data_IF_863190317706
#
_entry.id   IF_863190317706
#
_cell.length_a   1.000
_cell.length_b   1.000
_cell.length_c   1.000
_cell.angle_alpha   90.00
_cell.angle_beta   90.00
_cell.angle_gamma   90.00
#
_symmetry.space_group_name_H-M   'P 1'
#
loop_
_entity.id
_entity.type
_entity.pdbx_description
1 polymer ?
#
# COMPACT_ATOMS: atom_id res chain seq x y z
N UNK A 1 -15.85 -12.74 -8.93
CA UNK A 1 -14.55 -13.23 -7.99
C UNK A 1 -12.98 -12.43 -8.64
N UNK A 2 -12.71 -10.78 -7.80
CA UNK A 2 -11.42 -10.31 -7.94
C UNK A 2 -10.40 -11.16 -7.82
N UNK A 3 -9.72 -11.41 -8.45
CA UNK A 3 -8.39 -11.97 -8.89
C UNK A 3 -7.16 -11.29 -7.91
N UNK A 4 -7.53 -10.21 -7.29
CA UNK A 4 -6.60 -9.26 -6.83
C UNK A 4 -7.10 -8.84 -5.31
N UNK A 5 -6.16 -8.72 -4.50
CA UNK A 5 -6.29 -7.97 -2.61
C UNK A 5 -6.24 -6.74 -3.50
N UNK A 6 -7.50 -6.00 -3.22
CA UNK A 6 -7.27 -4.35 -3.36
C UNK A 6 -6.81 -4.21 -1.94
N UNK A 7 -5.71 -3.12 -1.99
CA UNK A 7 -5.01 -2.78 -0.86
C UNK A 7 -5.91 -1.68 -0.21
N UNK A 8 -6.11 -1.92 1.30
CA UNK A 8 -7.02 -1.05 2.14
C UNK A 8 -6.32 0.49 1.63
N UNK A 9 -6.80 1.69 2.02
CA UNK A 9 -6.38 2.82 1.82
C UNK A 9 -5.95 3.01 3.25
N UNK A 10 -4.65 3.60 3.54
CA UNK A 10 -3.67 3.33 3.99
C UNK A 10 -4.25 4.76 5.38
N UNK A 11 -5.18 5.51 5.02
CA UNK A 11 -5.65 7.00 5.59
C UNK A 11 -6.97 6.18 6.01
N UNK A 12 -7.55 4.86 5.84
CA UNK A 12 -8.64 4.45 6.67
C UNK A 12 -8.01 4.26 8.38
N UNK A 13 -8.85 5.68 9.51
CA UNK A 13 -9.00 5.62 10.27
C UNK A 13 -9.56 4.00 10.97
N UNK A 14 -9.97 3.03 10.34
CA UNK A 14 -10.44 1.91 11.33
C UNK A 14 -9.80 1.41 11.81
N UNK A 15 -9.52 1.39 13.33
CA UNK A 15 -9.17 0.36 14.21
C UNK A 15 -7.40 0.01 14.29
N UNK A 16 -6.48 0.40 13.48
CA UNK A 16 -5.45 0.21 13.35
C UNK A 16 -4.63 1.44 14.45
N UNK A 17 -2.84 0.80 14.87
CA UNK A 17 -2.63 1.78 15.48
C UNK A 17 -2.32 2.99 14.57
N UNK A 18 -2.13 4.10 15.14
CA UNK A 18 -2.08 5.44 14.73
C UNK A 18 -0.91 5.77 13.91
N UNK A 19 -1.43 5.44 12.14
CA UNK A 19 -0.82 5.11 10.68
C UNK A 19 0.21 4.12 10.83
N UNK A 20 -0.50 3.65 10.19
CA UNK A 20 1.10 1.91 9.64
C UNK A 20 2.34 2.58 8.84
N UNK A 21 2.45 4.59 8.69
CA UNK A 21 3.40 5.11 8.15
C UNK A 21 4.34 5.20 9.35
N UNK A 22 3.97 5.08 11.04
CA UNK A 22 4.79 5.44 12.31
C UNK A 22 5.37 4.27 12.45
N UNK A 23 5.26 2.83 12.04
CA UNK A 23 5.35 1.98 12.05
C UNK A 23 6.14 0.92 11.24
N UNK A 24 6.51 1.71 9.93
CA UNK A 24 7.04 0.82 8.42
C UNK A 24 7.90 2.42 8.22
N UNK A 25 9.09 2.37 8.40
CA UNK A 25 10.49 3.36 8.02
C UNK A 25 10.29 3.56 6.83
N UNK A 26 11.07 4.50 6.06
CA UNK A 26 10.77 4.61 4.85
C UNK A 26 11.55 3.65 3.93
N UNK A 27 12.89 2.98 4.16
CA UNK A 27 13.46 1.69 4.44
C UNK A 27 13.25 0.21 4.04
N UNK A 28 11.78 0.38 4.57
CA UNK A 28 11.20 -0.79 5.44
C UNK A 28 10.63 -1.76 3.93
N UNK A 29 10.97 -3.29 3.61
CA UNK A 29 11.83 -3.96 2.71
C UNK A 29 9.51 -3.85 1.96
N UNK A 30 8.64 -4.25 2.64
CA UNK A 30 7.25 -3.78 2.58
C UNK A 30 6.93 -2.51 1.56
N UNK A 31 7.72 -1.63 1.63
CA UNK A 31 7.47 -0.24 1.07
C UNK A 31 8.36 -0.99 -1.09
N UNK A 32 8.69 -1.83 -1.06
CA UNK A 32 9.02 -2.26 -2.02
C UNK A 32 7.67 -2.73 -2.98
N UNK A 33 6.64 -2.87 -2.54
CA UNK A 33 5.19 -3.11 -3.12
C UNK A 33 4.65 -1.91 -3.81
N UNK A 34 5.02 -0.99 -2.67
CA UNK A 34 4.42 0.73 -3.09
C UNK A 34 5.02 1.08 -4.56
N UNK A 35 6.44 1.10 -4.54
CA UNK A 35 7.50 1.22 -5.78
C UNK A 35 6.76 0.29 -6.73
N UNK A 36 6.75 -0.81 -6.65
CA UNK A 36 6.06 -1.79 -7.63
C UNK A 36 5.20 -1.30 -8.37
N UNK A 37 4.09 -0.66 -7.39
CA UNK A 37 2.70 -0.11 -7.96
C UNK A 37 2.94 1.16 -9.06
N UNK A 38 3.75 2.18 -8.46
CA UNK A 38 3.85 3.53 -8.60
C UNK A 38 4.54 3.26 -10.08
N UNK A 39 5.36 2.05 -10.19
CA UNK A 39 6.09 2.09 -11.55
C UNK A 39 5.19 0.82 -12.81
N UNK A 40 4.18 1.12 -12.22
CA UNK A 40 3.19 0.24 -13.41
C UNK A 40 2.20 0.96 -13.95
N UNK A 41 2.54 0.96 -15.06
CA UNK A 41 1.51 2.01 -16.19
C UNK A 41 0.31 1.58 -16.35
N UNK A 42 -0.67 1.64 -15.48
CA UNK A 42 -2.26 1.39 -15.47
C UNK A 42 -2.98 1.73 -15.95
N UNK A 43 -2.68 3.05 -17.03
CA UNK A 43 -3.11 3.99 -17.72
C UNK A 43 -3.44 2.98 -19.23
N UNK A 44 -3.05 1.60 -19.24
CA UNK A 44 -3.01 1.25 -20.56
C UNK A 44 -3.92 0.21 -20.47
N UNK A 45 -4.50 -0.48 -19.24
CA UNK A 45 -5.15 -1.84 -18.68
C UNK A 45 -6.81 -1.93 -19.50
#
# INVERSE_FOLDING_TARGET
MKRFIEGADREQATLLPECLEDWVEDDNPVRAIDAFIDALDLGNL
#
